data_IF_428183259504
#
_entry.id   IF_428183259504
#
_cell.length_a   1.000
_cell.length_b   1.000
_cell.length_c   1.000
_cell.angle_alpha   90.00
_cell.angle_beta   90.00
_cell.angle_gamma   90.00
#
_symmetry.space_group_name_H-M   'P 1'
#
loop_
_entity.id
_entity.type
_entity.pdbx_description
1 polymer ?
#
# COMPACT_ATOMS: atom_id res chain seq x y z
N UNK A 1 -52.23 3.15 -2.23
CA UNK A 1 -52.58 4.58 -1.61
C UNK A 1 -51.55 4.80 -0.21
N UNK A 2 -50.54 5.43 -0.71
CA UNK A 2 -49.77 6.21 0.53
C UNK A 2 -49.99 7.84 0.67
N UNK A 3 -50.71 7.87 1.99
CA UNK A 3 -50.81 9.31 1.84
C UNK A 3 -49.69 9.81 3.36
N UNK A 4 -48.82 10.67 3.04
CA UNK A 4 -48.32 11.35 3.80
C UNK A 4 -49.08 12.15 4.28
N UNK A 5 -49.03 12.73 5.99
CA UNK A 5 -49.18 13.11 6.69
C UNK A 5 -48.07 13.92 7.88
N UNK A 6 -47.25 14.98 8.11
CA UNK A 6 -46.51 15.34 9.46
C UNK A 6 -47.01 15.51 10.16
N UNK A 7 -46.76 15.62 11.63
CA UNK A 7 -46.49 16.51 12.37
C UNK A 7 -45.31 16.29 12.71
N UNK A 8 -44.52 17.30 13.01
CA UNK A 8 -44.40 18.90 13.42
C UNK A 8 -44.06 18.11 14.95
N UNK A 9 -42.49 18.61 15.72
CA UNK A 9 -41.73 18.47 16.81
C UNK A 9 -42.35 17.79 18.07
N UNK A 10 -41.33 17.17 18.53
CA UNK A 10 -41.49 17.10 20.02
C UNK A 10 -41.22 15.46 20.07
N UNK A 11 -40.38 14.87 20.74
CA UNK A 11 -40.51 13.46 21.51
C UNK A 11 -41.99 12.59 21.98
N UNK A 12 -42.20 11.77 21.61
CA UNK A 12 -43.52 11.16 22.26
C UNK A 12 -42.55 9.76 22.38
N UNK A 13 -42.68 8.97 23.59
CA UNK A 13 -41.75 7.99 23.74
C UNK A 13 -43.15 6.95 23.52
N UNK A 14 -42.77 5.78 22.90
CA UNK A 14 -43.65 4.71 22.36
C UNK A 14 -43.95 3.67 23.32
N UNK A 15 -44.84 4.25 24.59
CA UNK A 15 -45.16 2.96 25.64
C UNK A 15 -45.83 1.90 25.32
N UNK A 16 -45.25 0.93 24.97
CA UNK A 16 -45.92 -0.21 24.74
C UNK A 16 -46.94 -0.42 26.31
N UNK A 17 -48.00 -0.07 26.20
CA UNK A 17 -48.85 -0.50 27.54
C UNK A 17 -49.11 -2.04 27.76
N UNK A 18 -48.33 -2.28 28.53
CA UNK A 18 -48.31 -3.64 29.63
C UNK A 18 -49.30 -3.21 30.59
N UNK A 19 -50.39 -3.79 30.93
CA UNK A 19 -51.32 -3.68 32.17
C UNK A 19 -50.39 -4.37 33.15
N UNK A 20 -49.89 -4.05 33.96
CA UNK A 20 -49.32 -4.51 35.45
C UNK A 20 -50.00 -4.67 35.95
N UNK A 21 -50.60 -5.80 37.22
CA UNK A 21 -51.34 -6.02 37.73
C UNK A 21 -50.39 -5.58 39.17
N UNK A 22 -51.34 -4.53 40.11
CA UNK A 22 -50.71 -4.18 41.06
C UNK A 22 -50.70 -5.67 42.02
N UNK A 23 -49.47 -5.40 42.30
CA UNK A 23 -49.16 -6.54 43.54
C UNK A 23 -47.54 -7.12 43.37
N UNK A 24 -47.02 -6.90 44.46
CA UNK A 24 -45.88 -7.21 44.56
C UNK A 24 -44.91 -8.51 44.19
N UNK A 25 -44.24 -8.05 43.02
CA UNK A 25 -43.62 -8.85 42.04
C UNK A 25 -41.75 -8.21 41.91
N UNK A 26 -40.92 -8.76 42.88
CA UNK A 26 -39.80 -8.83 42.62
C UNK A 26 -38.87 -8.24 41.77
N UNK A 27 -37.74 -7.35 42.08
CA UNK A 27 -36.70 -7.29 41.42
C UNK A 27 -35.82 -7.94 40.67
N UNK A 28 -36.02 -9.05 41.15
CA UNK A 28 -35.38 -10.51 40.37
C UNK A 28 -36.26 -10.65 39.00
N UNK A 29 -37.45 -10.58 38.98
CA UNK A 29 -37.97 -10.57 37.88
C UNK A 29 -37.66 -9.75 36.70
N UNK A 30 -37.60 -8.53 36.96
CA UNK A 30 -37.21 -7.21 36.24
C UNK A 30 -35.64 -7.25 35.70
N UNK A 31 -34.83 -8.05 36.61
CA UNK A 31 -33.28 -8.23 36.32
C UNK A 31 -32.95 -9.72 35.58
N UNK A 32 -34.09 -10.65 35.57
CA UNK A 32 -33.86 -11.65 34.97
C UNK A 32 -34.65 -11.24 33.37
N UNK A 33 -35.42 -10.08 33.10
CA UNK A 33 -36.42 -9.55 31.81
C UNK A 33 -35.19 -8.47 31.12
N UNK A 34 -34.74 -8.08 31.92
CA UNK A 34 -33.54 -7.48 31.55
C UNK A 34 -32.00 -8.44 30.54
N UNK A 35 -31.64 -9.42 31.96
CA UNK A 35 -30.92 -10.46 30.95
C UNK A 35 -31.17 -11.26 29.83
N UNK A 36 -32.45 -10.86 29.38
CA UNK A 36 -33.00 -11.99 28.69
C UNK A 36 -33.53 -10.83 27.44
N UNK A 37 -33.83 -9.87 27.28
CA UNK A 37 -33.68 -8.77 26.34
C UNK A 37 -32.29 -8.54 25.78
N UNK A 38 -31.56 -8.65 26.37
CA UNK A 38 -29.81 -8.52 25.93
C UNK A 38 -29.17 -9.60 25.69
N UNK A 39 -29.92 -10.91 26.05
CA UNK A 39 -29.21 -12.21 25.81
C UNK A 39 -30.41 -12.44 23.99
N UNK A 40 -31.09 -11.68 23.90
CA UNK A 40 -32.00 -12.53 22.76
C UNK A 40 -31.36 -11.54 21.37
N UNK A 41 -30.96 -9.82 22.22
CA UNK A 41 -30.22 -9.03 20.62
C UNK A 41 -28.90 -9.15 20.75
N UNK A 42 -28.06 -9.57 21.64
CA UNK A 42 -26.89 -10.31 21.01
C UNK A 42 -26.87 -11.46 19.74
N UNK A 43 -28.01 -12.57 20.52
CA UNK A 43 -28.38 -13.51 19.53
C UNK A 43 -28.67 -13.04 18.16
N UNK A 44 -29.38 -12.46 18.01
CA UNK A 44 -29.73 -11.48 16.73
C UNK A 44 -28.60 -10.87 15.79
N UNK A 45 -27.73 -10.00 16.56
CA UNK A 45 -26.90 -9.67 16.14
C UNK A 45 -25.99 -10.16 15.50
N UNK A 46 -25.69 -11.35 16.04
CA UNK A 46 -24.38 -11.76 15.79
C UNK A 46 -25.21 -13.12 14.61
N UNK A 47 -26.49 -13.73 14.62
CA UNK A 47 -26.81 -14.02 13.29
C UNK A 47 -27.19 -13.53 12.34
N UNK A 48 -26.85 -11.90 12.63
CA UNK A 48 -27.14 -10.87 11.36
C UNK A 48 -25.72 -10.91 10.87
N UNK A 49 -24.72 -10.92 12.03
CA UNK A 49 -23.24 -10.20 11.41
C UNK A 49 -23.01 -11.63 11.05
N UNK A 50 -22.93 -12.98 11.10
CA UNK A 50 -22.81 -14.38 10.34
C UNK A 50 -23.39 -13.88 9.18
N UNK A 51 -24.60 -13.92 8.95
CA UNK A 51 -25.64 -14.07 7.59
C UNK A 51 -25.35 -13.06 6.59
N UNK A 52 -24.50 -11.94 6.99
CA UNK A 52 -24.97 -10.21 6.13
C UNK A 52 -23.71 -9.94 6.49
N UNK A 53 -23.10 -9.75 7.34
CA UNK A 53 -21.93 -8.71 8.02
C UNK A 53 -20.57 -9.60 7.92
N UNK A 54 -20.27 -10.64 7.71
CA UNK A 54 -19.24 -11.48 7.82
C UNK A 54 -18.39 -10.97 8.63
N UNK A 55 -19.39 -11.46 9.80
CA UNK A 55 -18.55 -11.38 11.00
C UNK A 55 -17.67 -10.02 11.52
N UNK A 56 -18.55 -8.95 10.87
CA UNK A 56 -17.79 -7.46 11.33
C UNK A 56 -18.73 -7.19 12.26
N UNK A 57 -17.96 -6.65 13.36
CA UNK A 57 -18.58 -5.77 14.32
C UNK A 57 -19.27 -4.56 13.79
N UNK A 58 -20.08 -4.37 13.72
CA UNK A 58 -21.04 -2.95 13.71
C UNK A 58 -21.81 -2.34 14.54
N UNK A 59 -21.00 -1.26 15.15
CA UNK A 59 -21.96 -0.64 15.96
C UNK A 59 -23.05 0.04 15.24
N UNK A 60 -24.04 -0.21 15.76
CA UNK A 60 -25.76 0.44 15.06
C UNK A 60 -25.97 2.02 15.85
N UNK A 61 -26.03 2.96 14.78
CA UNK A 61 -26.17 4.28 15.31
C UNK A 61 -27.51 4.56 15.10
N UNK A 62 -28.20 5.57 15.77
CA UNK A 62 -29.96 6.50 15.34
C UNK A 62 -29.32 7.36 14.54
N UNK A 63 -28.35 8.29 14.11
CA UNK A 63 -27.63 9.25 13.66
C UNK A 63 -27.44 8.61 12.21
N UNK A 64 -28.11 9.49 11.13
CA UNK A 64 -27.43 10.04 10.03
C UNK A 64 -26.00 10.11 9.51
N UNK A 65 -25.06 9.55 9.92
CA UNK A 65 -24.22 10.55 9.49
C UNK A 65 -23.46 9.81 8.42
N UNK A 66 -23.24 10.89 7.48
CA UNK A 66 -22.78 10.61 6.15
C UNK A 66 -20.87 10.69 6.34
N UNK A 67 -20.09 9.75 6.37
CA UNK A 67 -18.25 10.21 6.43
C UNK A 67 -17.93 10.64 5.03
N UNK A 68 -18.13 12.30 5.12
CA UNK A 68 -17.31 12.74 4.20
C UNK A 68 -15.69 12.96 4.06
N UNK A 69 -15.26 12.15 2.56
CA UNK A 69 -13.99 11.97 2.83
C UNK A 69 -12.81 13.63 3.73
N UNK A 70 -13.52 14.81 3.18
CA UNK A 70 -13.28 16.32 3.43
C UNK A 70 -13.25 16.08 4.93
N UNK A 71 -13.48 15.84 5.96
CA UNK A 71 -13.64 15.65 7.65
C UNK A 71 -13.38 14.69 8.41
N UNK A 72 -12.59 13.44 7.71
CA UNK A 72 -11.43 12.49 7.60
C UNK A 72 -10.30 13.38 8.44
N UNK A 73 -9.62 12.98 8.92
CA UNK A 73 -7.81 13.09 9.49
C UNK A 73 -7.04 12.33 8.44
N UNK A 74 -6.36 13.11 8.00
CA UNK A 74 -5.41 12.53 6.78
C UNK A 74 -4.47 11.53 7.86
N UNK A 75 -3.93 10.61 7.11
CA UNK A 75 -3.01 9.91 8.11
C UNK A 75 -1.24 10.51 8.22
N UNK A 76 -0.95 10.49 9.20
CA UNK A 76 0.51 10.89 9.49
C UNK A 76 2.06 10.33 8.75
N UNK A 77 2.16 11.50 8.21
CA UNK A 77 3.44 11.15 7.18
C UNK A 77 4.78 10.50 8.69
N UNK A 78 5.05 9.52 8.40
CA UNK A 78 6.16 8.79 9.45
C UNK A 78 7.78 9.34 8.97
N UNK A 79 8.18 9.72 9.77
CA UNK A 79 9.62 10.60 9.45
C UNK A 79 11.01 10.51 10.56
N UNK A 80 11.99 10.15 10.24
CA UNK A 80 12.97 9.83 10.89
C UNK A 80 13.75 11.04 11.23
N UNK A 81 14.35 11.98 9.90
CA UNK A 81 15.03 12.61 10.11
C UNK A 81 14.68 13.98 10.01
N UNK A 82 14.68 15.26 10.58
CA UNK A 82 14.88 16.65 10.02
C UNK A 82 15.45 17.29 8.88
N UNK A 83 14.89 17.91 8.56
CA UNK A 83 15.60 18.50 7.14
C UNK A 83 17.62 18.39 7.24
N UNK A 84 17.84 18.91 8.47
CA UNK A 84 19.24 19.17 9.17
C UNK A 84 19.57 17.89 8.79
N UNK A 85 18.91 17.11 8.62
CA UNK A 85 19.82 15.49 9.01
C UNK A 85 19.60 15.21 10.72
N UNK A 86 18.79 15.68 11.45
CA UNK A 86 19.59 15.34 12.76
C UNK A 86 18.00 14.20 12.88
N UNK A 87 18.54 12.99 14.21
CA UNK A 87 17.39 12.31 14.39
C UNK A 87 16.54 12.83 15.17
N UNK A 88 15.28 12.54 14.60
CA UNK A 88 13.76 13.22 15.52
C UNK A 88 13.90 12.50 17.05
N UNK A 89 13.24 11.28 16.48
CA UNK A 89 13.31 10.34 17.83
C UNK A 89 14.43 9.17 17.39
N UNK A 90 15.35 9.30 19.05
CA UNK A 90 16.08 8.09 19.31
C UNK A 90 16.00 6.45 19.20
N UNK A 91 14.66 6.11 19.61
CA UNK A 91 13.89 4.83 19.47
C UNK A 91 13.76 4.59 18.02
N UNK A 92 13.79 5.53 17.06
CA UNK A 92 13.59 5.14 15.77
C UNK A 92 14.84 5.13 14.73
N UNK A 93 16.07 5.04 15.38
CA UNK A 93 17.36 5.55 15.10
C UNK A 93 17.45 3.62 14.23
N UNK A 94 17.41 3.32 13.35
CA UNK A 94 17.79 2.15 12.96
C UNK A 94 19.37 1.56 13.15
N UNK A 95 19.97 2.54 13.38
CA UNK A 95 21.51 2.34 14.18
C UNK A 95 22.09 1.39 13.14
N UNK A 96 22.60 1.60 11.89
CA UNK A 96 23.19 1.23 10.43
C UNK A 96 24.23 1.24 10.38
N UNK A 97 25.23 0.10 10.38
CA UNK A 97 26.90 0.87 10.49
C UNK A 97 27.30 2.08 8.90
N UNK A 98 27.79 2.63 9.76
CA UNK A 98 28.84 3.41 8.77
C UNK A 98 28.95 3.16 7.33
N UNK A 99 29.58 1.88 6.95
CA UNK A 99 29.42 1.35 5.90
C UNK A 99 28.26 1.24 4.87
N UNK A 100 27.53 1.31 5.57
CA UNK A 100 25.83 0.80 5.00
C UNK A 100 25.19 2.37 4.66
N UNK A 101 25.23 3.39 5.40
CA UNK A 101 25.04 4.58 5.03
C UNK A 101 26.05 5.33 3.90
N UNK A 102 26.80 5.01 3.97
CA UNK A 102 28.03 5.53 2.91
C UNK A 102 27.82 4.49 1.39
N UNK A 103 27.47 3.87 1.77
CA UNK A 103 27.01 2.48 0.53
C UNK A 103 25.80 3.54 -0.19
N UNK A 104 24.48 3.37 0.68
CA UNK A 104 23.71 3.91 0.15
C UNK A 104 23.68 5.34 -0.30
N UNK A 105 24.46 6.15 0.11
CA UNK A 105 24.55 7.83 -0.27
C UNK A 105 25.68 7.39 -1.79
N UNK A 106 26.16 6.56 -1.60
CA UNK A 106 27.08 6.38 -3.02
C UNK A 106 26.63 5.87 -4.27
N UNK A 107 25.40 5.17 -3.83
CA UNK A 107 24.76 4.69 -4.76
C UNK A 107 23.39 5.61 -5.26
N UNK A 108 23.06 7.04 -3.90
CA UNK A 108 22.30 7.61 -4.71
C UNK A 108 22.90 8.55 -5.52
N UNK A 109 24.33 9.27 -5.43
CA UNK A 109 24.58 10.28 -6.28
C UNK A 109 25.07 9.50 -7.19
N UNK A 110 25.57 8.03 -7.43
CA UNK A 110 25.88 6.84 -8.60
C UNK A 110 24.65 7.64 -9.64
N UNK A 111 23.14 7.00 -9.24
CA UNK A 111 21.72 7.06 -10.21
C UNK A 111 22.04 8.24 -10.25
N UNK A 112 22.13 9.65 -9.54
CA UNK A 112 21.92 10.97 -10.13
C UNK A 112 23.04 11.24 -11.09
N UNK A 113 24.43 11.06 -11.26
CA UNK A 113 25.25 11.53 -11.99
C UNK A 113 25.26 10.97 -13.01
N UNK A 114 25.05 9.31 -13.22
CA UNK A 114 24.29 8.62 -14.16
C UNK A 114 22.89 9.39 -15.28
N UNK A 115 22.17 9.42 -14.28
CA UNK A 115 21.33 10.48 -15.04
C UNK A 115 21.10 11.68 -15.65
N UNK A 116 22.31 12.02 -14.92
CA UNK A 116 22.49 13.19 -15.87
C UNK A 116 23.03 13.42 -17.56
N UNK A 117 24.06 12.50 -17.19
CA UNK A 117 24.86 11.42 -18.31
C UNK A 117 23.78 11.33 -19.61
N UNK A 118 23.18 10.48 -19.13
CA UNK A 118 22.28 9.68 -20.20
C UNK A 118 20.85 10.81 -20.82
N UNK A 119 20.62 11.52 -19.64
CA UNK A 119 19.68 12.42 -20.15
C UNK A 119 20.37 13.31 -21.54
N UNK A 120 21.59 13.65 -21.19
CA UNK A 120 22.15 14.97 -21.95
C UNK A 120 22.48 13.61 -23.28
N UNK A 121 23.17 12.30 -23.50
CA UNK A 121 23.01 11.56 -24.55
C UNK A 121 22.10 10.95 -25.24
N UNK A 122 20.78 11.07 -24.27
CA UNK A 122 19.59 11.35 -24.81
C UNK A 122 18.72 12.13 -25.86
N UNK A 123 19.21 13.53 -25.22
CA UNK A 123 19.19 14.95 -26.03
C UNK A 123 19.97 14.73 -27.51
N UNK A 124 21.04 14.23 -27.66
CA UNK A 124 22.16 14.02 -28.62
C UNK A 124 21.48 13.28 -29.86
N UNK A 125 20.70 12.78 -29.40
CA UNK A 125 20.06 11.42 -29.95
C UNK A 125 20.68 10.06 -29.97
N UNK A 126 21.56 9.76 -29.05
CA UNK A 126 22.59 8.87 -28.80
C UNK A 126 21.90 7.74 -28.24
N UNK A 127 20.89 8.02 -27.34
CA UNK A 127 20.14 7.01 -26.64
C UNK A 127 18.66 7.48 -27.22
N UNK A 128 17.74 6.24 -27.66
CA UNK A 128 16.36 6.58 -28.65
C UNK A 128 15.28 6.81 -26.94
N UNK A 129 15.70 6.82 -25.68
CA UNK A 129 14.37 7.11 -24.95
C UNK A 129 15.40 7.14 -23.51
N UNK A 130 15.00 8.23 -22.82
CA UNK A 130 15.58 7.64 -21.02
C UNK A 130 14.91 8.24 -20.42
N UNK A 131 15.02 7.96 -19.15
CA UNK A 131 13.88 8.61 -17.79
C UNK A 131 15.12 9.08 -16.99
N UNK A 132 14.69 9.68 -16.02
CA UNK A 132 15.32 9.91 -14.54
C UNK A 132 15.03 9.86 -13.23
N UNK A 133 15.57 9.56 -12.43
CA UNK A 133 14.60 9.74 -11.06
C UNK A 133 15.15 10.21 -9.81
N UNK A 134 15.12 11.64 -10.50
CA UNK A 134 15.67 12.66 -9.57
C UNK A 134 15.02 12.81 -8.71
N UNK A 135 14.80 13.10 -7.32
CA UNK A 135 13.92 13.11 -6.49
C UNK A 135 13.14 11.45 -5.92
N UNK A 136 13.95 10.63 -6.02
CA UNK A 136 12.91 9.07 -6.36
C UNK A 136 14.72 8.33 -5.49
N UNK A 137 15.70 8.90 -5.29
CA UNK A 137 16.89 7.65 -5.36
C UNK A 137 16.95 7.47 -3.76
N UNK A 138 16.32 8.32 -2.45
CA UNK A 138 16.40 7.66 -1.53
C UNK A 138 15.93 6.88 -0.70
N UNK A 139 14.53 6.97 -1.94
CA UNK A 139 13.25 5.94 -1.89
C UNK A 139 13.52 4.47 -2.44
N UNK A 140 14.16 4.22 -3.65
CA UNK A 140 14.66 3.37 -4.38
C UNK A 140 16.03 2.72 -3.22
N UNK A 141 16.94 3.41 -2.82
CA UNK A 141 18.32 2.90 -2.20
C UNK A 141 17.53 2.65 -0.70
N UNK A 142 16.96 3.49 0.02
CA UNK A 142 16.27 2.80 1.33
C UNK A 142 15.38 1.67 1.15
N UNK A 143 14.42 1.55 0.43
CA UNK A 143 13.39 0.11 0.42
C UNK A 143 14.13 -0.51 -0.05
N UNK A 144 15.40 -0.64 -0.85
CA UNK A 144 16.10 -1.85 -1.33
C UNK A 144 17.00 -2.23 -0.52
N UNK A 145 17.99 -1.69 0.59
CA UNK A 145 18.57 -1.43 1.56
C UNK A 145 17.63 -2.58 2.67
N UNK A 146 16.34 -2.19 3.20
CA UNK A 146 15.90 -2.35 3.46
C UNK A 146 14.79 -4.25 3.35
N UNK A 147 15.55 -4.96 2.14
CA UNK A 147 15.16 -6.13 1.88
C UNK A 147 16.32 -7.16 1.52
N UNK A 148 16.21 -8.40 1.80
CA UNK A 148 16.97 -9.32 1.37
C UNK A 148 17.22 -9.15 0.14
N UNK A 149 18.61 -10.00 -0.52
CA UNK A 149 19.15 -9.93 -1.92
C UNK A 149 17.84 -11.72 -2.45
N UNK A 150 17.43 -11.95 -1.83
CA UNK A 150 16.82 -12.58 -2.22
C UNK A 150 15.44 -12.77 -2.17
N UNK A 151 15.33 -11.76 -1.89
CA UNK A 151 13.42 -11.23 -2.53
C UNK A 151 13.33 -10.48 -3.74
N UNK A 152 12.39 -11.05 -4.41
CA UNK A 152 11.81 -10.43 -5.56
C UNK A 152 11.17 -9.24 -5.59
N UNK A 153 11.40 -8.64 -6.52
CA UNK A 153 11.46 -7.15 -7.19
C UNK A 153 10.42 -7.39 -8.79
N UNK A 154 9.25 -6.24 -8.25
CA UNK A 154 8.57 -6.23 -9.33
C UNK A 154 8.40 -4.97 -9.54
N UNK A 155 9.03 -4.34 -10.49
CA UNK A 155 9.19 -2.64 -10.49
C UNK A 155 8.42 -2.24 -11.78
N UNK A 156 8.44 -0.53 -12.26
CA UNK A 156 7.30 0.03 -12.88
C UNK A 156 8.75 0.82 -14.50
N UNK A 157 9.34 1.82 -13.62
CA UNK A 157 10.31 2.17 -14.56
C UNK A 157 11.25 2.92 -14.02
N UNK A 158 10.86 3.32 -12.84
CA UNK A 158 11.94 4.39 -12.40
C UNK A 158 12.34 3.87 -11.21
N UNK A 159 12.55 2.60 -11.16
CA UNK A 159 13.32 2.06 -9.70
C UNK A 159 15.07 1.52 -9.83
N UNK A 160 15.27 2.00 -10.78
CA UNK A 160 16.84 1.92 -10.89
C UNK A 160 17.49 2.11 -9.98
N UNK A 161 17.52 2.65 -8.95
CA UNK A 161 18.55 2.95 -7.76
C UNK A 161 18.09 1.54 -6.71
N UNK A 162 17.02 0.58 -7.43
CA UNK A 162 16.90 -0.91 -6.37
C UNK A 162 17.76 -1.62 -7.10
N UNK A 163 18.35 -1.63 -8.42
CA UNK A 163 18.92 -2.76 -9.00
C UNK A 163 20.06 -2.25 -8.71
N UNK A 164 20.72 -0.64 -8.92
CA UNK A 164 21.90 -0.88 -8.58
C UNK A 164 22.50 -0.77 -7.25
N UNK A 165 21.83 -0.88 -6.05
CA UNK A 165 21.22 -1.00 -4.65
C UNK A 165 22.15 -2.48 -4.28
N UNK A 166 21.55 -3.23 -5.72
CA UNK A 166 21.63 -4.64 -5.40
C UNK A 166 22.38 -5.04 -5.93
N UNK A 167 24.10 -4.49 -6.66
CA UNK A 167 24.91 -4.75 -7.20
C UNK A 167 25.31 -4.74 -8.91
N UNK A 168 24.17 -4.56 -9.53
CA UNK A 168 23.70 -4.51 -11.13
C UNK A 168 24.70 -3.29 -11.26
N UNK A 169 25.42 -3.58 -12.61
CA UNK A 169 26.77 -2.53 -12.54
C UNK A 169 26.23 -1.60 -13.64
N UNK A 170 26.58 -0.45 -14.01
CA UNK A 170 26.97 0.38 -15.02
C UNK A 170 26.61 -0.06 -16.09
N UNK A 171 27.83 -0.97 -16.38
CA UNK A 171 28.15 -1.67 -17.92
C UNK A 171 27.23 -2.18 -17.94
N UNK A 172 25.76 -3.20 -17.28
CA UNK A 172 24.73 -3.91 -17.61
C UNK A 172 24.07 -2.89 -18.02
N UNK A 173 23.78 -1.66 -17.43
CA UNK A 173 22.59 -1.00 -17.29
C UNK A 173 23.33 -0.09 -18.39
N UNK A 174 24.08 0.34 -19.45
CA UNK A 174 24.39 1.00 -20.40
C UNK A 174 24.29 0.00 -21.40
N UNK A 175 24.57 -1.08 -21.34
CA UNK A 175 24.40 -2.41 -22.85
C UNK A 175 22.61 -2.50 -22.64
N UNK A 176 21.90 -2.58 -21.50
CA UNK A 176 20.02 -2.30 -21.97
C UNK A 176 19.66 -1.24 -22.61
N UNK A 177 20.34 -0.12 -21.80
CA UNK A 177 20.06 1.07 -22.48
C UNK A 177 20.40 1.35 -23.88
N UNK A 178 21.70 0.82 -24.47
CA UNK A 178 21.62 0.97 -26.02
C UNK A 178 21.67 -0.24 -26.75
N UNK A 179 20.75 -1.16 -26.08
CA UNK A 179 20.63 -2.37 -26.60
C UNK A 179 21.69 -2.97 -27.31
N UNK A 180 22.69 -3.21 -27.06
CA UNK A 180 23.84 -3.32 -27.58
C UNK A 180 23.45 -5.15 -27.70
N UNK A 181 24.84 -6.15 -27.96
CA UNK A 181 25.06 -7.08 -28.17
C UNK A 181 24.92 -7.67 -26.96
N UNK A 182 25.63 -7.26 -25.74
CA UNK A 182 26.33 -7.56 -24.57
C UNK A 182 24.92 -7.82 -23.41
N UNK A 183 23.58 -6.40 -23.99
CA UNK A 183 22.25 -6.87 -23.46
C UNK A 183 21.65 -8.26 -23.52
N UNK A 184 21.59 -8.81 -22.00
CA UNK A 184 20.65 -9.95 -21.84
C UNK A 184 19.16 -9.80 -22.25
N UNK A 185 18.41 -8.61 -22.43
CA UNK A 185 17.10 -8.82 -23.04
C UNK A 185 17.44 -8.68 -24.55
N UNK A 186 18.60 -8.96 -25.01
CA UNK A 186 19.00 -8.94 -26.87
C UNK A 186 18.70 -7.55 -27.69
N UNK A 187 18.19 -6.45 -27.07
CA UNK A 187 17.84 -4.83 -27.68
C UNK A 187 16.59 -5.17 -28.02
N UNK A 188 15.50 -6.53 -27.55
CA UNK A 188 14.13 -6.69 -27.52
C UNK A 188 13.32 -5.23 -27.10
N UNK A 189 13.93 -4.81 -25.79
CA UNK A 189 12.76 -3.59 -25.29
C UNK A 189 13.23 -1.79 -25.52
N UNK A 190 12.56 -1.77 -25.57
CA UNK A 190 12.71 0.03 -25.52
C UNK A 190 14.08 0.48 -24.19
N UNK A 191 14.84 1.25 -24.36
CA UNK A 191 15.81 1.74 -22.98
C UNK A 191 14.90 1.74 -21.91
N UNK A 192 15.41 1.82 -20.67
CA UNK A 192 14.54 1.85 -19.24
C UNK A 192 13.91 0.69 -19.45
N UNK A 193 14.19 -0.68 -20.07
CA UNK A 193 13.10 -1.89 -19.23
C UNK A 193 14.25 -2.69 -18.74
N UNK A 194 15.18 -2.14 -17.94
CA UNK A 194 16.26 -3.56 -17.27
C UNK A 194 15.10 -4.56 -16.54
N UNK A 195 16.32 -5.35 -16.59
CA UNK A 195 15.81 -6.74 -15.31
C UNK A 195 16.78 -7.55 -15.45
N UNK A 196 16.94 -8.23 -14.38
CA UNK A 196 18.38 -8.89 -13.97
C UNK A 196 17.37 -10.33 -13.20
N UNK A 197 17.63 -11.69 -13.53
CA UNK A 197 17.13 -12.96 -12.33
C UNK A 197 18.61 -13.07 -11.54
N UNK A 198 19.55 -12.52 -11.45
CA UNK A 198 20.93 -12.67 -10.79
C UNK A 198 20.71 -12.11 -9.68
N UNK A 199 19.82 -10.89 -9.82
CA UNK A 199 19.68 -9.41 -8.17
C UNK A 199 17.81 -9.64 -8.07
N UNK A 200 17.20 -11.14 -8.67
CA UNK A 200 16.10 -10.90 -8.66
C UNK A 200 14.98 -9.96 -9.09
N UNK A 201 15.27 -9.28 -10.02
CA UNK A 201 14.55 -8.10 -10.25
C UNK A 201 13.88 -8.65 -11.81
N UNK A 202 12.64 -8.09 -11.80
CA UNK A 202 11.99 -8.97 -12.95
C UNK A 202 11.97 -8.01 -13.92
N UNK A 203 12.16 -8.40 -15.42
CA UNK A 203 12.02 -7.67 -16.28
C UNK A 203 10.85 -6.52 -16.60
N UNK A 204 11.12 -5.26 -16.49
CA UNK A 204 10.03 -4.30 -16.63
C UNK A 204 9.08 -4.10 -18.05
N UNK A 205 8.17 -3.77 -17.88
CA UNK A 205 7.13 -3.69 -18.98
C UNK A 205 6.52 -2.30 -18.87
N UNK A 206 6.29 -2.21 -20.61
CA UNK A 206 5.86 -0.46 -20.25
C UNK A 206 4.41 -0.16 -20.21
N UNK A 207 3.40 -1.15 -20.07
CA UNK A 207 1.86 -1.23 -19.56
C UNK A 207 1.67 -0.95 -18.56
N UNK A 208 1.17 0.06 -17.70
CA UNK A 208 1.25 0.50 -15.85
C UNK A 208 0.54 -0.60 -15.11
N UNK A 209 1.10 -0.77 -14.06
CA UNK A 209 0.14 -1.71 -13.03
C UNK A 209 -0.24 -3.11 -13.29
N UNK A 210 0.31 -3.52 -14.71
CA UNK A 210 0.75 -5.16 -14.87
C UNK A 210 1.28 -5.81 -14.05
N UNK A 211 2.38 -5.30 -13.97
CA UNK A 211 3.32 -5.59 -12.57
C UNK A 211 2.52 -6.16 -11.36
N UNK A 212 1.49 -5.50 -10.92
CA UNK A 212 0.83 -5.23 -9.30
C UNK A 212 0.27 -6.75 -9.62
N UNK A 213 -0.83 -6.99 -9.70
CA UNK A 213 -1.08 -8.66 -9.60
C UNK A 213 -0.28 -9.71 -9.95
N UNK A 214 0.45 -9.76 -10.86
CA UNK A 214 1.68 -10.74 -11.09
C UNK A 214 2.57 -10.47 -9.91
N UNK A 215 3.03 -9.82 -9.37
CA UNK A 215 3.28 -9.90 -8.21
C UNK A 215 2.98 -10.13 -6.90
N UNK A 216 1.68 -10.44 -6.34
CA UNK A 216 0.52 -10.82 -5.70
C UNK A 216 0.67 -12.25 -6.12
N UNK A 217 0.44 -12.69 -7.23
CA UNK A 217 0.58 -14.38 -7.76
C UNK A 217 1.98 -14.79 -7.29
N UNK A 218 2.96 -14.59 -7.45
CA UNK A 218 4.23 -14.94 -7.28
C UNK A 218 4.29 -14.67 -5.35
N UNK A 219 4.00 -13.67 -4.79
CA UNK A 219 3.85 -13.88 -3.17
C UNK A 219 2.56 -14.95 -2.59
N UNK A 220 1.65 -15.52 -3.25
CA UNK A 220 1.23 -16.29 -3.08
C UNK A 220 1.80 -18.04 -3.36
N UNK A 221 2.71 -17.89 -4.65
CA UNK A 221 3.62 -18.91 -4.81
C UNK A 221 4.55 -19.01 -3.82
N UNK A 222 5.18 -18.07 -3.58
CA UNK A 222 5.88 -18.20 -2.44
C UNK A 222 5.63 -18.54 -1.03
N UNK A 223 4.52 -18.07 -0.68
CA UNK A 223 4.06 -18.52 0.43
C UNK A 223 3.50 -19.85 0.54
N UNK A 224 3.38 -20.61 -0.62
CA UNK A 224 2.73 -22.02 -1.05
C UNK A 224 4.04 -22.80 -0.69
N UNK A 225 5.25 -22.77 -1.23
CA UNK A 225 6.50 -23.07 -1.48
C UNK A 225 7.39 -23.47 0.29
N UNK A 226 6.64 -21.90 1.14
CA UNK A 226 7.07 -21.99 2.28
C UNK A 226 8.29 -21.74 2.27
N UNK A 227 9.50 -20.52 1.38
CA UNK A 227 10.56 -20.14 1.28
C UNK A 227 10.80 -19.22 2.63
N UNK A 228 9.77 -18.47 2.86
CA UNK A 228 10.36 -17.07 3.55
C UNK A 228 10.44 -15.77 2.77
N UNK A 229 10.79 -16.14 1.70
CA UNK A 229 10.95 -14.95 0.88
C UNK A 229 9.59 -14.22 0.14
N UNK A 230 10.20 -12.78 0.62
CA UNK A 230 9.11 -11.90 0.18
C UNK A 230 9.31 -10.93 -1.34
N UNK A 231 8.20 -10.48 -1.46
CA UNK A 231 7.89 -9.63 -2.73
C UNK A 231 7.42 -8.40 -2.60
N UNK A 232 8.31 -7.55 -3.46
CA UNK A 232 8.33 -5.90 -3.39
C UNK A 232 7.73 -5.76 -4.63
N UNK A 233 6.36 -4.67 -4.66
CA UNK A 233 6.33 -4.68 -5.79
C UNK A 233 5.95 -2.95 -5.21
N UNK A 234 6.80 -2.41 -6.39
CA UNK A 234 6.76 -0.47 -6.90
C UNK A 234 5.51 -0.07 -8.13
N UNK A 235 4.84 0.78 -7.86
CA UNK A 235 4.08 1.42 -9.08
C UNK A 235 4.11 2.98 -8.51
N UNK A 236 3.86 3.62 -9.27
CA UNK A 236 3.20 5.32 -9.29
C UNK A 236 1.80 5.31 -8.59
N UNK A 237 1.31 6.64 -8.28
CA UNK A 237 0.08 7.15 -7.88
C UNK A 237 -0.21 6.77 -9.43
N UNK A 238 -0.16 7.05 -10.11
CA UNK A 238 -0.71 6.89 -11.66
C UNK A 238 -1.13 6.02 -11.68
N UNK A 239 -0.78 4.88 -11.51
CA UNK A 239 -0.30 3.36 -11.85
C UNK A 239 -1.69 2.90 -11.20
N UNK A 240 -1.62 3.47 -10.13
CA UNK A 240 -2.88 3.02 -8.88
C UNK A 240 -4.30 3.54 -9.17
N UNK A 241 -4.66 4.05 -9.84
CA UNK A 241 -5.86 4.15 -10.90
C UNK A 241 -6.34 3.02 -11.79
N UNK A 242 -4.80 2.44 -12.32
CA UNK A 242 -5.37 1.32 -13.62
C UNK A 242 -6.40 -0.10 -12.45
N UNK A 243 -7.01 -0.71 -13.30
CA UNK A 243 -8.20 -1.71 -12.98
C UNK A 243 -7.39 -2.70 -11.98
N UNK A 244 -6.08 -3.26 -12.49
CA UNK A 244 -5.07 -4.08 -12.20
C UNK A 244 -4.75 -4.07 -11.22
N UNK A 245 -4.75 -2.17 -10.66
CA UNK A 245 -3.85 -2.09 -8.90
C UNK A 245 -5.17 -2.48 -7.89
N UNK A 246 -6.32 -2.49 -8.36
CA UNK A 246 -7.49 -2.34 -7.50
C UNK A 246 -8.05 -4.31 -7.19
N UNK A 247 -7.56 -4.62 -8.43
CA UNK A 247 -7.78 -5.74 -7.96
C UNK A 247 -6.81 -6.93 -7.53
N UNK A 248 -5.61 -6.23 -7.51
CA UNK A 248 -4.46 -6.82 -6.62
C UNK A 248 -4.78 -6.71 -5.16
N UNK A 249 -4.97 -5.78 -4.79
CA UNK A 249 -5.21 -4.92 -3.45
C UNK A 249 -6.47 -6.31 -3.09
N UNK A 250 -7.72 -6.55 -3.32
CA UNK A 250 -8.22 -7.58 -3.42
C UNK A 250 -7.97 -8.83 -3.22
N UNK A 251 -7.28 -9.15 -3.87
CA UNK A 251 -6.19 -10.48 -4.21
C UNK A 251 -5.73 -10.41 -3.36
N UNK A 252 -4.57 -9.62 -2.96
CA UNK A 252 -3.53 -9.56 -1.77
C UNK A 252 -4.73 -9.74 -0.22
N UNK A 253 -5.31 -9.17 -0.18
CA UNK A 253 -6.62 -9.23 0.94
C UNK A 253 -7.16 -10.28 0.99
N UNK A 254 -7.96 -11.03 0.22
CA UNK A 254 -8.30 -12.43 0.43
C UNK A 254 -7.22 -13.48 0.37
N UNK A 255 -6.67 -13.08 -0.35
CA UNK A 255 -5.16 -14.40 -0.40
C UNK A 255 -3.86 -14.67 0.69
N UNK A 256 -3.36 -13.30 0.57
CA UNK A 256 -2.38 -13.19 0.92
C UNK A 256 -2.40 -13.01 3.14
N UNK A 257 -3.22 -12.60 3.15
CA UNK A 257 -3.34 -12.08 4.52
C UNK A 257 -4.14 -12.86 5.76
N UNK A 258 -5.04 -13.94 4.51
CA UNK A 258 -5.85 -14.75 5.42
C UNK A 258 -4.72 -16.04 6.32
N UNK A 259 -3.30 -16.32 5.04
CA UNK A 259 -2.68 -16.78 6.01
C UNK A 259 -1.11 -16.13 5.93
N UNK A 260 -0.70 -15.51 6.95
CA UNK A 260 1.06 -15.05 7.09
C UNK A 260 2.40 -14.73 5.57
N UNK A 261 1.48 -13.87 4.32
CA UNK A 261 2.51 -13.92 3.72
C UNK A 261 3.28 -12.32 3.75
N UNK A 262 4.00 -12.13 3.50
CA UNK A 262 4.88 -10.68 3.97
C UNK A 262 4.55 -10.33 2.14
N UNK A 263 4.44 -9.29 2.42
CA UNK A 263 3.69 -9.07 0.88
C UNK A 263 4.37 -7.11 0.94
N UNK A 264 4.92 -6.10 0.10
CA UNK A 264 5.04 -4.83 0.22
C UNK A 264 4.90 -4.69 -0.75
N UNK A 265 3.70 -3.44 -0.73
CA UNK A 265 3.35 -2.56 -1.66
C UNK A 265 4.06 -1.27 -1.10
N UNK A 266 4.82 -0.71 -2.54
CA UNK A 266 5.27 0.41 -2.24
C UNK A 266 4.79 1.69 -3.77
N UNK A 267 4.35 2.51 -2.98
CA UNK A 267 3.73 3.32 -4.34
C UNK A 267 4.40 4.67 -4.38
N UNK A 268 4.98 5.47 -4.76
CA UNK A 268 5.57 6.45 -4.75
C UNK A 268 5.01 7.55 -5.19
N UNK A 269 4.94 8.48 -3.98
CA UNK A 269 4.19 9.90 -4.33
C UNK A 269 5.23 11.24 -4.56
N UNK A 270 5.49 10.96 -5.96
CA UNK A 270 7.29 11.89 -5.78
C UNK A 270 6.55 13.37 -6.45
N UNK A 271 5.77 13.26 -7.30
CA UNK A 271 4.98 14.32 -8.05
C UNK A 271 3.61 14.43 -8.06
N UNK A 272 2.76 15.40 -7.48
CA UNK A 272 1.27 15.50 -7.69
C UNK A 272 0.79 15.23 -9.89
N UNK A 273 1.82 14.64 -10.07
CA UNK A 273 1.48 14.48 -11.82
C UNK A 273 1.49 13.11 -12.81
N UNK A 274 0.86 12.45 -13.03
CA UNK A 274 1.04 11.57 -14.30
C UNK A 274 1.59 12.24 -15.67
N UNK A 275 2.59 12.62 -15.79
CA UNK A 275 3.29 13.29 -16.96
C UNK A 275 2.68 14.67 -17.13
N UNK A 276 1.77 14.99 -17.57
CA UNK A 276 0.71 16.55 -17.24
C UNK A 276 -0.73 16.76 -16.55
N UNK A 277 -0.94 15.60 -15.73
CA UNK A 277 -2.22 15.32 -15.46
C UNK A 277 -1.96 15.60 -13.65
N UNK A 278 -2.35 16.64 -13.14
CA UNK A 278 -2.73 16.98 -11.67
C UNK A 278 -2.79 15.93 -10.96
N UNK A 279 -2.59 15.41 -9.86
CA UNK A 279 -3.27 14.69 -8.81
C UNK A 279 -4.91 14.41 -8.49
N UNK A 280 -4.86 15.63 -8.41
CA UNK A 280 -6.46 16.07 -8.22
C UNK A 280 -7.40 15.68 -9.76
N UNK A 281 -6.90 15.44 -10.68
CA UNK A 281 -7.49 15.16 -11.69
C UNK A 281 -7.59 13.66 -11.67
N UNK A 282 -6.66 12.72 -10.81
CA UNK A 282 -6.20 11.75 -10.75
C UNK A 282 -7.20 10.85 -9.79
N UNK A 283 -7.47 11.70 -8.42
CA UNK A 283 -8.78 11.00 -7.41
C UNK A 283 -9.11 12.24 -6.86
N UNK A 284 -10.56 12.03 -6.47
CA UNK A 284 -10.95 12.47 -5.33
C UNK A 284 -10.95 11.65 -3.84
N UNK A 285 -9.91 11.71 -3.01
CA UNK A 285 -9.72 11.48 -1.41
C UNK A 285 -8.33 11.25 -0.46
N UNK A 286 -8.48 10.63 0.36
CA UNK A 286 -7.29 10.43 1.26
C UNK A 286 -6.78 9.34 1.21
N UNK A 287 -5.56 9.65 0.02
CA UNK A 287 -4.26 8.35 -0.78
C UNK A 287 -3.77 7.37 0.39
N UNK A 288 -3.55 7.36 1.92
CA UNK A 288 -3.21 7.04 2.50
C UNK A 288 -3.78 5.36 2.80
N UNK A 289 -5.61 5.79 2.81
CA UNK A 289 -6.56 4.89 3.56
C UNK A 289 -5.96 3.26 2.74
N UNK A 290 -5.81 2.65 1.43
CA UNK A 290 -5.03 1.58 1.15
C UNK A 290 -3.93 1.34 1.50
N UNK A 291 -3.11 1.93 0.96
CA UNK A 291 -1.93 1.79 1.19
C UNK A 291 -0.97 1.43 2.37
N UNK A 292 -1.60 2.36 3.45
CA UNK A 292 -1.13 2.56 4.91
C UNK A 292 -1.73 1.33 5.53
N UNK A 293 -3.25 0.73 5.64
CA UNK A 293 -3.10 -0.12 6.83
C UNK A 293 -2.43 -1.56 5.86
N UNK A 294 -2.05 -1.29 4.89
CA UNK A 294 -1.02 -2.56 4.47
C UNK A 294 0.61 -2.10 5.06
N UNK A 295 1.05 -0.90 5.40
CA UNK A 295 2.11 -0.67 5.66
C UNK A 295 2.44 -0.86 7.26
N UNK A 296 1.23 -0.77 7.85
CA UNK A 296 1.44 -1.54 9.03
C UNK A 296 1.72 -2.29 9.67
N UNK A 297 1.62 -3.40 8.70
CA UNK A 297 1.52 -4.83 9.30
C UNK A 297 3.56 -5.08 9.11
N UNK A 298 4.18 -4.01 8.54
CA UNK A 298 5.61 -4.29 8.26
C UNK A 298 6.19 -4.10 10.05
N UNK A 299 5.52 -2.94 10.35
CA UNK A 299 6.32 -2.19 11.50
C UNK A 299 6.14 -2.77 12.79
N UNK A 300 6.02 -4.19 13.05
CA UNK A 300 5.94 -4.97 14.06
C UNK A 300 6.76 -5.95 14.34
N UNK A 301 7.83 -6.22 13.76
CA UNK A 301 8.68 -7.30 14.28
C UNK A 301 8.61 -8.07 15.18
N UNK A 302 7.66 -8.41 16.45
CA UNK A 302 7.68 -8.92 17.69
C UNK A 302 6.24 -9.45 17.36
N UNK A 303 5.65 -9.91 16.11
CA UNK A 303 4.48 -11.30 15.55
C UNK A 303 5.21 -11.68 14.49
N UNK A 304 6.89 -11.47 14.23
CA UNK A 304 6.95 -12.86 13.00
C UNK A 304 7.57 -13.95 13.97
#
# INVERSE_FOLDING_TARGET
ILRLQRPVSGVTNVIMNARIPKGLCKVRQLWNLLKYSTKAERFQLNEISEKYLSNRTVKFTDKLEVLSPDVLPTFPIYRVLDFDGNIINQANDPKLEKERYVKMYKDMTLLHTMDSILLNSQRQGLLAFYMTNYGEEALHVGCSAGLKNDDLIYAQYREVGVIIQRGYTILEFMNTAFGNCHDLAKGRQMPMHYGSKKHNFVYISSPLATQVPQSVGTAYAFKRAKNGRIVCCFFGDGASSEGDTSASFNFAGALVCVFHSLFVYICHLVKTYKINSHMVVQRYGDEQCETSRLLQFLAHPSKL
#
